data_IF_764213177078
#
_entry.id   IF_764213177078
#
_cell.length_a   1.000
_cell.length_b   1.000
_cell.length_c   1.000
_cell.angle_alpha   90.00
_cell.angle_beta   90.00
_cell.angle_gamma   90.00
#
_symmetry.space_group_name_H-M   'P 1'
#
loop_
_entity.id
_entity.type
_entity.pdbx_description
1 polymer ?
#
# COMPACT_ATOMS: atom_id res chain seq x y z
N UNK A 1 1.35 -24.61 -0.56
CA UNK A 1 0.75 -24.68 0.31
C UNK A 1 1.50 -23.67 1.16
N UNK A 2 1.42 -22.82 1.51
CA UNK A 2 1.73 -22.11 3.02
C UNK A 2 1.47 -22.77 3.64
N UNK A 3 3.13 -23.14 5.14
CA UNK A 3 2.90 -23.97 6.16
C UNK A 3 2.67 -22.73 7.29
N UNK A 4 1.46 -22.75 8.17
CA UNK A 4 1.38 -21.99 9.60
C UNK A 4 1.98 -21.87 10.46
N UNK A 5 3.30 -21.90 10.23
CA UNK A 5 4.44 -22.27 11.26
C UNK A 5 5.09 -20.59 10.88
N UNK A 6 4.99 -19.74 10.12
CA UNK A 6 5.82 -18.79 10.03
C UNK A 6 5.01 -17.91 9.46
N UNK A 7 3.75 -17.07 9.79
CA UNK A 7 2.69 -16.77 9.37
C UNK A 7 3.15 -15.52 8.09
N UNK A 8 3.00 -16.13 6.71
CA UNK A 8 2.90 -15.13 5.78
C UNK A 8 2.09 -14.01 5.50
N UNK A 9 2.11 -13.27 5.04
CA UNK A 9 1.34 -12.24 4.79
C UNK A 9 0.08 -12.36 4.10
N UNK A 10 -1.20 -11.59 4.32
CA UNK A 10 -2.27 -12.31 3.96
C UNK A 10 -2.35 -12.35 2.73
N UNK A 11 -2.82 -13.58 1.41
CA UNK A 11 -2.24 -13.47 -0.34
C UNK A 11 -2.87 -12.61 -0.75
N UNK A 12 -4.46 -11.85 -0.30
CA UNK A 12 -5.30 -10.81 -0.98
C UNK A 12 -4.20 -9.70 -0.60
N UNK A 13 -3.69 -9.02 0.27
CA UNK A 13 -3.08 -7.66 0.95
C UNK A 13 -1.94 -7.85 -0.17
N UNK A 14 -1.02 -9.43 -0.45
CA UNK A 14 0.23 -9.13 -0.89
C UNK A 14 -0.16 -8.74 -2.58
N UNK A 15 -1.23 -9.29 -3.08
CA UNK A 15 -1.73 -9.44 -4.11
C UNK A 15 -2.06 -7.83 -4.20
N UNK A 16 -2.93 -7.31 -3.61
CA UNK A 16 -3.21 -6.13 -3.57
C UNK A 16 -1.98 -5.18 -4.16
N UNK A 17 -1.00 -5.28 -2.89
CA UNK A 17 -0.42 -4.74 -3.51
C UNK A 17 0.93 -4.75 -4.30
N UNK A 18 0.63 -5.48 -5.02
CA UNK A 18 1.27 -6.04 -6.60
C UNK A 18 0.81 -5.49 -7.46
N UNK A 19 -0.65 -5.18 -7.43
CA UNK A 19 -1.30 -4.12 -8.63
C UNK A 19 -1.11 -3.35 -8.84
N UNK A 20 -1.05 -2.34 -7.27
CA UNK A 20 -0.41 -0.84 -7.68
C UNK A 20 1.01 -0.84 -8.21
N UNK A 21 1.76 -1.71 -7.64
CA UNK A 21 2.98 -1.76 -8.46
C UNK A 21 3.07 -1.75 -9.94
N UNK A 22 2.31 -2.95 -10.61
CA UNK A 22 1.88 -2.75 -12.31
C UNK A 22 0.81 -2.21 -12.95
N UNK A 23 0.45 -1.27 -12.47
CA UNK A 23 -0.07 0.19 -12.55
C UNK A 23 0.48 1.40 -13.18
N UNK A 24 1.52 1.03 -12.55
CA UNK A 24 2.88 2.04 -12.84
C UNK A 24 3.61 1.75 -13.81
N UNK A 25 3.54 0.39 -14.28
CA UNK A 25 4.28 0.67 -15.65
C UNK A 25 3.35 0.54 -17.08
N UNK A 26 3.69 2.36 -17.56
CA UNK A 26 3.02 2.87 -18.52
C UNK A 26 2.90 1.10 -19.52
N UNK A 27 1.68 1.63 -20.24
CA UNK A 27 1.66 0.62 -21.32
C UNK A 27 2.51 0.73 -22.13
N UNK A 28 3.49 -0.01 -23.07
CA UNK A 28 4.46 0.15 -23.85
C UNK A 28 3.18 -0.31 -24.97
N UNK A 29 3.23 0.29 -25.52
CA UNK A 29 2.81 0.30 -26.96
C UNK A 29 3.65 -0.94 -28.02
N UNK A 30 3.25 -1.78 -27.23
CA UNK A 30 3.72 -2.91 -28.29
C UNK A 30 2.43 -4.15 -28.49
N UNK A 31 2.09 -4.63 -29.55
CA UNK A 31 0.77 -5.61 -30.07
C UNK A 31 1.24 -7.00 -29.44
N UNK A 32 0.96 -7.36 -28.06
CA UNK A 32 1.14 -8.49 -27.04
C UNK A 32 0.55 -8.19 -26.55
N UNK A 33 -0.86 -8.13 -26.58
CA UNK A 33 -1.42 -8.07 -25.64
C UNK A 33 -2.26 -9.18 -25.25
N UNK A 34 -1.31 -10.30 -24.69
CA UNK A 34 -1.68 -11.31 -23.87
C UNK A 34 -0.89 -11.88 -23.35
N UNK A 35 -1.27 -11.79 -22.17
CA UNK A 35 -1.47 -12.39 -20.36
C UNK A 35 -0.73 -11.65 -19.62
N UNK A 36 -1.64 -10.77 -19.64
CA UNK A 36 -2.38 -10.32 -17.97
C UNK A 36 -2.83 -11.29 -17.79
N UNK A 37 -2.58 -12.02 -16.84
CA UNK A 37 -2.94 -14.06 -16.04
C UNK A 37 -4.48 -12.92 -15.69
N UNK A 38 -5.28 -13.70 -16.07
CA UNK A 38 -6.85 -13.80 -15.32
C UNK A 38 -7.45 -13.45 -13.85
N UNK A 39 -6.22 -14.64 -13.31
CA UNK A 39 -6.12 -13.73 -11.80
C UNK A 39 -5.65 -12.16 -11.28
N UNK A 40 -4.77 -11.55 -12.00
CA UNK A 40 -4.36 -10.45 -11.87
C UNK A 40 -5.56 -9.25 -12.36
N UNK A 41 -6.15 -9.53 -13.11
CA UNK A 41 -6.89 -8.77 -13.56
C UNK A 41 -8.57 -9.08 -12.94
N UNK A 42 -8.29 -10.16 -12.49
CA UNK A 42 -9.92 -9.83 -11.27
C UNK A 42 -9.63 -9.97 -9.82
N UNK A 43 -8.33 -9.65 -9.27
CA UNK A 43 -7.62 -8.89 -8.27
C UNK A 43 -8.15 -7.81 -8.41
N UNK A 44 -7.55 -6.95 -9.82
CA UNK A 44 -7.50 -5.37 -9.59
C UNK A 44 -8.70 -4.74 -9.36
N UNK A 45 -10.20 -5.83 -10.35
CA UNK A 45 -11.53 -5.14 -10.35
C UNK A 45 -11.49 -5.25 -8.99
N UNK A 46 -11.41 -6.36 -7.58
CA UNK A 46 -11.66 -6.32 -6.70
C UNK A 46 -11.60 -5.33 -5.42
N UNK A 47 -9.71 -4.84 -6.01
CA UNK A 47 -9.48 -3.38 -5.40
C UNK A 47 -9.99 -2.33 -5.58
N UNK A 48 -10.68 -2.25 -7.28
CA UNK A 48 -11.23 -1.34 -7.70
C UNK A 48 -13.01 -1.58 -6.55
N UNK A 49 -13.36 -2.02 -6.84
CA UNK A 49 -14.67 -2.48 -5.82
C UNK A 49 -14.88 -2.07 -4.94
N UNK A 50 -13.82 -2.96 -3.71
CA UNK A 50 -13.51 -2.38 -2.73
C UNK A 50 -13.17 -0.87 -2.35
N UNK A 51 -12.13 -0.20 -3.27
CA UNK A 51 -12.26 1.23 -3.22
C UNK A 51 -13.20 2.33 -3.14
N UNK A 52 -14.14 1.83 -4.00
CA UNK A 52 -15.79 2.28 -4.75
C UNK A 52 -16.61 2.44 -3.19
N UNK A 53 -16.66 1.24 -2.44
CA UNK A 53 -17.44 0.43 -1.44
C UNK A 53 -17.06 1.26 -0.29
N UNK A 54 -16.08 1.49 0.03
CA UNK A 54 -15.42 2.04 1.34
C UNK A 54 -15.50 3.48 1.38
N UNK A 55 -14.89 3.89 -0.04
CA UNK A 55 -15.13 5.79 -0.05
C UNK A 55 -16.49 6.22 0.21
N UNK A 56 -17.56 5.72 -0.42
CA UNK A 56 -18.98 5.51 -0.59
C UNK A 56 -19.73 5.48 0.76
N UNK A 57 -18.87 4.34 1.62
CA UNK A 57 -19.68 4.07 3.03
C UNK A 57 -19.67 4.59 4.46
N UNK A 58 -19.05 4.39 5.22
CA UNK A 58 -18.83 4.77 6.33
C UNK A 58 -17.40 5.15 6.62
N UNK A 59 -17.02 6.25 7.14
CA UNK A 59 -15.83 6.71 7.01
C UNK A 59 -15.14 5.98 8.29
N UNK A 60 -15.79 5.64 9.58
CA UNK A 60 -15.27 4.64 10.32
C UNK A 60 -14.56 3.30 9.70
N UNK A 61 -15.84 3.05 8.80
CA UNK A 61 -15.22 1.46 8.02
C UNK A 61 -13.98 2.00 6.93
N UNK A 62 -13.68 2.48 6.49
CA UNK A 62 -12.42 2.89 5.71
C UNK A 62 -11.51 3.55 6.63
N UNK A 63 -11.49 4.11 7.98
CA UNK A 63 -10.87 4.33 9.04
C UNK A 63 -10.26 3.30 9.62
N UNK A 64 -11.09 2.27 10.10
CA UNK A 64 -10.39 0.80 10.29
C UNK A 64 -10.00 0.43 8.92
N UNK A 65 -10.30 0.02 8.37
CA UNK A 65 -9.81 -1.26 6.88
C UNK A 65 -8.29 -0.61 6.48
N UNK A 66 -8.15 1.46 6.34
CA UNK A 66 -6.84 1.94 6.00
C UNK A 66 -6.11 1.44 7.34
N UNK A 67 -6.29 1.46 8.60
CA UNK A 67 -5.69 1.14 9.54
C UNK A 67 -4.80 -0.74 9.44
N UNK A 68 -5.84 -1.39 9.15
CA UNK A 68 -5.51 -2.64 8.91
C UNK A 68 -4.13 -3.03 7.63
N UNK A 69 -4.36 -2.11 6.70
CA UNK A 69 -3.86 -2.23 5.87
C UNK A 69 -1.87 -1.41 6.16
N UNK A 70 -2.33 -0.46 6.98
CA UNK A 70 -1.08 0.20 7.48
C UNK A 70 0.15 -0.66 8.43
N UNK A 71 -1.05 -1.32 9.39
CA UNK A 71 -0.40 -2.54 10.42
C UNK A 71 0.26 -3.63 9.13
N UNK A 72 -0.48 -3.65 8.49
CA UNK A 72 0.33 -4.84 7.33
C UNK A 72 1.15 -4.31 6.87
N UNK A 73 1.37 -3.08 6.77
CA UNK A 73 2.57 -2.33 5.96
C UNK A 73 4.07 -2.27 6.93
N UNK A 74 3.46 -2.00 8.20
CA UNK A 74 4.21 -2.39 9.07
C UNK A 74 5.28 -3.75 9.27
N UNK A 75 4.24 -5.14 9.38
CA UNK A 75 4.80 -6.37 9.76
C UNK A 75 5.88 -6.51 7.94
N UNK A 76 5.47 -5.42 6.36
CA UNK A 76 6.25 -5.72 5.57
C UNK A 76 7.40 -5.27 6.04
N UNK A 77 7.44 -3.91 6.49
CA UNK A 77 8.78 -3.22 6.53
C UNK A 77 9.97 -4.50 7.41
N UNK A 78 9.36 -4.95 8.04
CA UNK A 78 10.02 -5.45 9.36
C UNK A 78 10.54 -6.43 8.87
N UNK A 79 10.32 -7.76 7.95
CA UNK A 79 10.19 -8.65 6.70
C UNK A 79 11.20 -8.15 5.78
N UNK A 80 11.49 -6.97 5.42
CA UNK A 80 12.23 -6.48 4.52
C UNK A 80 10.82 -6.59 2.95
N UNK A 81 10.30 -7.10 2.45
CA UNK A 81 8.92 -7.10 1.82
C UNK A 81 8.77 -5.60 1.49
N UNK A 82 10.15 -4.52 1.04
CA UNK A 82 9.70 -3.45 0.83
C UNK A 82 8.86 -3.19 -0.44
N UNK A 83 8.72 -4.10 -1.45
CA UNK A 83 7.95 -3.68 -2.86
C UNK A 83 6.18 -4.24 -2.26
N UNK A 84 6.19 -4.60 -1.64
CA UNK A 84 4.53 -4.65 -0.62
C UNK A 84 4.41 -3.11 0.55
N UNK A 85 5.56 -2.74 0.71
CA UNK A 85 5.40 -1.61 1.51
C UNK A 85 4.96 -0.50 0.71
N UNK A 86 5.44 -0.47 -0.65
CA UNK A 86 5.35 0.92 -1.43
C UNK A 86 3.91 0.44 -2.06
N UNK A 87 3.86 -0.96 -2.44
CA UNK A 87 2.42 -1.62 -3.41
C UNK A 87 1.14 -1.19 -2.23
N UNK A 88 1.60 -1.12 -0.75
CA UNK A 88 0.18 -0.79 0.04
C UNK A 88 0.11 0.70 0.75
N UNK A 89 1.50 1.51 -0.05
CA UNK A 89 1.86 3.07 0.59
C UNK A 89 0.84 3.34 -0.66
N UNK A 90 1.18 2.74 -1.55
CA UNK A 90 0.21 3.31 -3.03
C UNK A 90 -1.17 3.43 -2.28
N UNK A 91 -1.51 2.51 -2.59
CA UNK A 91 -3.16 1.30 -2.38
C UNK A 91 -3.70 3.06 -1.70
N UNK A 92 -3.27 2.68 -0.30
CA UNK A 92 -3.86 3.79 1.20
C UNK A 92 -3.93 5.09 0.61
N UNK A 93 -2.51 5.85 0.21
CA UNK A 93 -2.33 6.68 0.15
C UNK A 93 -3.24 7.69 -1.46
N UNK A 94 -2.95 6.94 -1.90
CA UNK A 94 -3.37 7.53 -3.58
C UNK A 94 -5.43 6.59 -3.75
N UNK A 95 -5.46 5.38 -3.45
CA UNK A 95 -6.32 5.12 -3.86
C UNK A 95 -7.70 5.32 -2.67
N UNK A 96 -6.89 5.38 -1.49
CA UNK A 96 -8.22 5.52 -0.56
C UNK A 96 -8.56 6.71 0.19
N UNK A 97 -7.22 7.61 0.62
CA UNK A 97 -7.16 8.62 1.10
C UNK A 97 -6.85 9.73 0.02
N UNK A 98 -7.38 9.74 -0.91
CA UNK A 98 -6.66 10.80 -1.75
C UNK A 98 -7.52 11.65 -1.93
N UNK A 99 -7.74 12.60 -2.39
CA UNK A 99 -8.12 14.23 -2.47
C UNK A 99 -9.29 14.32 -2.70
N UNK A 100 -10.30 13.59 -2.52
CA UNK A 100 -11.58 13.71 -3.14
C UNK A 100 -12.37 13.34 -1.66
N UNK A 101 -11.89 12.64 -0.47
CA UNK A 101 -12.11 12.40 0.27
C UNK A 101 -12.65 13.64 1.35
N UNK A 102 -14.13 14.30 1.39
CA UNK A 102 -14.67 15.13 2.55
C UNK A 102 -14.68 13.95 3.62
N UNK A 103 -14.65 12.67 3.97
CA UNK A 103 -14.26 12.19 4.80
C UNK A 103 -12.91 12.75 6.09
N UNK A 104 -11.77 13.01 5.42
CA UNK A 104 -10.64 13.57 5.78
C UNK A 104 -10.22 13.44 7.01
N UNK A 105 -10.94 14.70 7.70
CA UNK A 105 -11.54 14.79 8.64
C UNK A 105 -12.06 13.40 10.31
N UNK A 106 -12.02 12.52 9.49
CA UNK A 106 -12.87 11.22 10.26
C UNK A 106 -11.86 10.27 9.89
N UNK A 107 -10.83 10.18 9.62
CA UNK A 107 -9.92 9.23 9.48
C UNK A 107 -8.83 9.44 10.07
N UNK A 108 -8.66 9.26 11.49
CA UNK A 108 -8.21 9.76 12.65
C UNK A 108 -6.52 8.46 12.57
N UNK A 109 -7.51 6.83 12.99
CA UNK A 109 -6.52 6.12 12.86
C UNK A 109 -5.10 5.88 11.87
N UNK A 110 -6.21 5.69 10.51
CA UNK A 110 -5.45 6.28 9.39
C UNK A 110 -4.06 6.83 9.33
N UNK A 111 -4.58 8.18 10.35
CA UNK A 111 -3.66 9.28 9.90
C UNK A 111 -2.72 9.19 10.78
N UNK A 112 -3.10 8.58 12.55
CA UNK A 112 -1.82 8.12 13.39
C UNK A 112 -1.23 7.00 12.36
N UNK A 113 -1.74 6.01 12.29
CA UNK A 113 -1.14 5.09 11.50
C UNK A 113 0.07 5.08 10.53
N UNK A 114 -0.59 5.88 9.33
CA UNK A 114 0.99 6.83 8.60
C UNK A 114 1.65 7.50 9.23
N UNK A 115 1.59 8.06 9.89
CA UNK A 115 2.60 9.26 10.81
C UNK A 115 3.12 7.69 11.43
N UNK A 116 3.11 6.67 12.34
CA UNK A 116 3.70 6.14 12.83
C UNK A 116 5.05 4.84 11.58
N UNK A 117 4.08 4.87 10.62
CA UNK A 117 4.91 4.02 9.29
C UNK A 117 5.75 4.64 9.08
N UNK A 118 5.52 5.84 8.70
CA UNK A 118 6.22 7.42 8.11
C UNK A 118 8.04 6.83 8.85
N UNK A 119 7.65 7.33 10.17
CA UNK A 119 8.73 7.45 11.07
C UNK A 119 9.72 5.90 11.21
N UNK A 120 8.86 4.55 11.15
CA UNK A 120 9.71 3.38 10.92
C UNK A 120 10.29 3.45 9.48
N UNK A 121 9.95 3.47 8.60
CA UNK A 121 10.95 3.46 7.14
C UNK A 121 11.96 4.66 7.27
N UNK A 122 11.41 5.71 7.70
CA UNK A 122 12.64 6.88 8.37
C UNK A 122 13.70 6.21 9.20
N UNK A 123 13.65 5.63 9.89
CA UNK A 123 14.61 4.72 10.45
C UNK A 123 15.02 3.82 9.69
N UNK A 124 14.42 3.01 9.31
CA UNK A 124 14.91 1.74 8.20
C UNK A 124 15.78 2.47 7.53
N UNK A 125 15.76 3.32 6.88
CA UNK A 125 16.54 4.34 6.25
C UNK A 125 18.08 4.84 6.56
N UNK A 126 17.26 5.10 7.89
CA UNK A 126 18.88 5.80 8.55
C UNK A 126 19.43 4.94 9.09
N UNK A 127 19.10 4.11 9.45
CA UNK A 127 19.82 3.34 10.26
C UNK A 127 20.82 2.19 9.21
N UNK A 128 20.63 2.12 8.40
CA UNK A 128 21.38 1.19 7.21
C UNK A 128 21.07 -0.35 7.08
N UNK A 129 19.43 -0.42 7.13
CA UNK A 129 19.13 -1.90 7.27
C UNK A 129 18.82 -2.62 5.97
N UNK A 130 18.81 -1.57 4.97
CA UNK A 130 18.27 -1.85 3.74
C UNK A 130 19.65 -2.45 2.53
N UNK A 131 19.31 -3.39 2.15
CA UNK A 131 20.70 -4.01 1.55
C UNK A 131 20.88 -3.83 0.23
N UNK A 132 19.63 -2.59 -0.48
CA UNK A 132 19.77 -2.69 -1.80
C UNK A 132 18.99 -0.80 -2.00
N UNK A 133 20.02 -0.46 -2.93
CA UNK A 133 19.32 0.93 -3.96
C UNK A 133 18.10 1.00 -4.29
N UNK A 134 18.02 -0.26 -4.56
CA UNK A 134 16.34 -0.26 -5.44
C UNK A 134 15.52 -0.25 -3.94
N UNK A 135 15.68 -0.74 -2.49
CA UNK A 135 14.61 -0.98 -1.87
C UNK A 135 14.71 0.34 -1.21
N UNK A 136 16.00 1.18 -1.07
CA UNK A 136 16.12 2.11 -0.22
C UNK A 136 14.95 3.37 -1.12
N UNK A 137 15.29 3.42 -2.56
CA UNK A 137 14.26 3.88 -3.20
C UNK A 137 12.66 3.54 -3.57
N UNK A 138 12.20 2.30 -3.02
CA UNK A 138 11.12 1.82 -2.39
C UNK A 138 10.32 2.88 -1.32
N UNK A 139 11.23 2.15 -0.39
CA UNK A 139 11.13 3.18 0.53
C UNK A 139 11.61 4.74 0.98
N UNK A 140 11.97 5.25 0.01
CA UNK A 140 11.63 6.81 0.01
C UNK A 140 10.43 6.95 -0.97
N UNK A 141 10.40 6.48 -1.95
CA UNK A 141 8.96 6.69 -2.39
C UNK A 141 7.87 6.25 -1.25
N UNK A 142 7.61 5.65 -0.52
CA UNK A 142 6.59 5.19 0.23
C UNK A 142 6.51 6.03 1.03
N UNK A 143 7.45 7.23 1.62
CA UNK A 143 7.69 8.32 2.32
C UNK A 143 7.17 9.03 2.00
N UNK A 144 7.75 9.87 0.74
CA UNK A 144 6.78 10.68 -0.14
C UNK A 144 5.22 10.60 -0.52
N UNK A 145 5.06 9.23 -0.55
CA UNK A 145 3.54 8.83 -0.65
C UNK A 145 2.42 9.21 0.47
N UNK A 146 2.89 9.19 1.75
CA UNK A 146 2.78 9.72 3.36
C UNK A 146 3.02 10.82 3.40
N UNK A 147 3.84 11.30 3.37
CA UNK A 147 3.88 13.28 2.70
C UNK A 147 2.84 13.83 1.99
N UNK A 148 2.41 13.62 1.64
CA UNK A 148 1.43 13.79 0.69
C UNK A 148 -0.20 13.82 1.08
N UNK A 149 -0.18 12.82 2.03
CA UNK A 149 -1.59 12.92 2.83
C UNK A 149 -1.31 13.74 3.59
N UNK A 150 0.65 13.44 4.89
CA UNK A 150 0.33 14.24 5.85
C UNK A 150 1.40 15.15 5.75
N UNK A 151 0.98 16.56 5.92
CA UNK A 151 1.59 17.90 5.81
C UNK A 151 2.36 17.96 6.50
N UNK A 152 2.60 17.24 7.82
CA UNK A 152 3.06 17.65 9.56
C UNK A 152 4.06 16.72 9.42
N UNK A 153 4.86 15.69 8.37
CA UNK A 153 6.02 14.71 8.67
C UNK A 153 6.83 14.86 7.57
#
# INVERSE_FOLDING_TARGET
MCDFGGSCLPLWVVALAKNELLDDEKPRDDDQSEQASEDSQSSRKLAEMMVILLKKGSPKILDSVAGVFLSTLKLALQRAEYGVVLGLTRFVCVRLLGSDSSASEKLHLAHDSLRENFFEIDKHVMDDLVDSEESRQQLESAKALIRSILSDV
#
